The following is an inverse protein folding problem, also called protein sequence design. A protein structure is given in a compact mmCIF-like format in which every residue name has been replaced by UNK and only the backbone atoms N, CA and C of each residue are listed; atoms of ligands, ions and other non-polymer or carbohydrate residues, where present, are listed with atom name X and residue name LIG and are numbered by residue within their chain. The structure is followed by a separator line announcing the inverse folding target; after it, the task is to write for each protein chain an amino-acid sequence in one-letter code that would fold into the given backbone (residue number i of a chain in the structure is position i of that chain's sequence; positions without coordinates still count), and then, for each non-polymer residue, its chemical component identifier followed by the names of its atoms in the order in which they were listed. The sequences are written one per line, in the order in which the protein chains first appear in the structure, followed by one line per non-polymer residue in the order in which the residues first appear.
data_IF_133448700688
#
_entry.id   IF_133448700688
#
_cell.length_a   1.000
_cell.length_b   1.000
_cell.length_c   1.000
_cell.angle_alpha   90.00
_cell.angle_beta   90.00
_cell.angle_gamma   90.00
#
_symmetry.space_group_name_H-M   'P 1'
#
loop_
_entity.id
_entity.type
_entity.pdbx_description
1 polymer ?
#
# COMPACT_ATOMS: atom_id res chain seq x y z
N UNK A 1 -6.45 4.86 -12.76
CA UNK A 1 -5.88 3.33 -12.54
C UNK A 1 -6.40 2.85 -10.80
N UNK A 2 -7.43 2.08 -11.13
CA UNK A 2 -8.23 2.34 -9.94
C UNK A 2 -7.49 1.69 -8.31
N UNK A 3 -6.46 1.29 -8.45
CA UNK A 3 -5.79 1.02 -7.17
C UNK A 3 -5.47 2.55 -6.20
N UNK A 4 -4.87 3.14 -6.99
CA UNK A 4 -4.71 4.76 -6.41
C UNK A 4 -5.58 5.09 -5.82
N UNK A 5 -6.95 4.96 -5.91
CA UNK A 5 -8.40 5.36 -5.03
C UNK A 5 -8.35 4.46 -3.91
N UNK A 6 -8.28 3.02 -3.87
CA UNK A 6 -8.78 2.32 -3.07
C UNK A 6 -7.20 2.63 -1.86
N UNK A 7 -6.21 3.02 -1.98
CA UNK A 7 -4.65 3.02 -1.36
C UNK A 7 -5.42 4.84 -0.38
N UNK A 8 -5.86 5.55 -1.31
CA UNK A 8 -6.17 6.79 -0.30
C UNK A 8 -7.36 6.24 0.34
N UNK A 9 -8.17 5.79 0.50
CA UNK A 9 -9.32 5.74 1.09
C UNK A 9 -8.99 4.64 1.94
N UNK A 10 -7.99 3.55 2.08
CA UNK A 10 -7.55 3.15 3.12
C UNK A 10 -6.82 3.79 4.18
N UNK A 11 -5.95 5.00 3.51
CA UNK A 11 -5.04 5.86 4.78
C UNK A 11 -5.83 7.06 4.95
N UNK A 12 -7.30 6.84 4.77
CA UNK A 12 -8.31 7.85 6.01
C UNK A 12 -8.69 7.05 6.31
N UNK A 13 -9.03 7.76 8.04
CA UNK A 13 -9.39 7.33 9.48
C UNK A 13 -10.93 7.76 9.37
N UNK A 14 -11.76 7.10 10.00
CA UNK A 14 -13.12 7.61 10.18
C UNK A 14 -13.39 7.50 11.60
N UNK A 15 -13.34 8.98 12.56
CA UNK A 15 -13.34 8.84 13.95
C UNK A 15 -14.50 8.07 14.34
N UNK A 16 -14.21 6.89 15.33
CA UNK A 16 -15.36 6.31 15.90
C UNK A 16 -15.77 5.32 15.08
N UNK A 17 -15.74 5.28 14.17
CA UNK A 17 -16.66 3.92 12.88
C UNK A 17 -15.22 2.91 12.42
N UNK A 18 -13.76 3.57 12.38
CA UNK A 18 -12.73 2.54 11.55
C UNK A 18 -11.55 3.22 11.81
N UNK A 19 -10.85 2.67 11.97
CA UNK A 19 -9.15 3.60 11.93
C UNK A 19 -8.31 3.70 10.47
N UNK A 20 -7.91 4.22 10.31
CA UNK A 20 -6.88 3.87 9.18
C UNK A 20 -6.56 2.82 9.17
N UNK A 21 -6.75 1.74 7.82
CA UNK A 21 -6.10 0.84 7.35
C UNK A 21 -4.56 0.54 6.81
N UNK A 22 -3.85 1.78 6.56
CA UNK A 22 -2.60 1.79 6.06
C UNK A 22 -2.13 3.18 6.60
N UNK A 23 -1.11 3.59 6.94
CA UNK A 23 -0.52 4.93 7.36
C UNK A 23 -0.47 5.84 6.20
N UNK A 24 -0.65 7.37 6.26
CA UNK A 24 -0.09 8.00 4.98
C UNK A 24 1.29 7.81 4.47
N UNK A 25 2.09 7.26 5.03
CA UNK A 25 3.39 7.18 4.80
C UNK A 25 3.56 5.80 3.88
N UNK A 26 2.84 4.51 4.45
CA UNK A 26 2.97 3.53 3.54
C UNK A 26 1.73 3.47 2.46
N UNK A 27 1.05 4.67 2.06
CA UNK A 27 0.37 5.02 1.39
C UNK A 27 1.11 5.35 0.14
N UNK A 28 2.10 6.31 0.50
CA UNK A 28 2.92 7.28 -0.32
C UNK A 28 3.88 6.40 -1.31
N UNK A 29 4.21 5.27 -0.19
CA UNK A 29 5.26 4.32 -0.78
C UNK A 29 4.40 3.32 -1.88
N UNK A 30 3.40 2.87 -1.22
CA UNK A 30 2.70 1.69 -2.40
C UNK A 30 2.07 2.70 -3.42
N UNK A 31 1.63 3.55 -3.39
CA UNK A 31 1.74 4.59 -3.88
C UNK A 31 2.60 4.52 -5.87
N UNK A 32 4.05 4.94 -4.94
CA UNK A 32 5.25 4.59 -5.79
C UNK A 32 5.29 3.14 -6.58
N UNK A 33 4.92 2.48 -6.12
CA UNK A 33 5.05 0.55 -6.69
C UNK A 33 3.96 0.72 -7.47
N UNK A 34 2.57 1.49 -7.30
CA UNK A 34 1.46 1.16 -8.28
C UNK A 34 1.63 2.06 -9.28
N UNK A 35 2.75 2.86 -9.21
CA UNK A 35 3.17 3.76 -10.61
C UNK A 35 3.82 3.08 -11.59
N UNK A 36 4.94 2.72 -10.94
CA UNK A 36 5.76 1.50 -11.14
C UNK A 36 5.25 0.72 -12.14
N UNK A 37 4.18 -0.40 -11.79
CA UNK A 37 3.52 -1.08 -11.98
C UNK A 37 2.71 -0.89 -13.34
N UNK A 38 2.23 0.14 -12.99
CA UNK A 38 1.82 0.93 -14.52
C UNK A 38 2.05 1.47 -15.53
N UNK A 39 3.68 2.23 -15.89
CA UNK A 39 4.26 2.32 -16.25
C UNK A 39 4.81 1.15 -17.07
N UNK A 40 5.68 -0.29 -16.09
CA UNK A 40 5.91 -1.61 -16.41
C UNK A 40 4.59 -1.85 -17.35
N UNK A 41 3.77 -1.73 -17.51
CA UNK A 41 2.81 -2.94 -17.98
C UNK A 41 2.23 -2.30 -19.13
N UNK A 42 2.59 -0.86 -18.97
CA UNK A 42 2.23 -0.01 -20.48
C UNK A 42 3.09 0.44 -21.60
N UNK A 43 4.43 0.37 -21.08
CA UNK A 43 5.72 1.02 -21.84
C UNK A 43 6.67 -0.48 -21.63
N UNK A 44 6.14 -1.75 -21.60
CA UNK A 44 7.25 -3.03 -22.04
C UNK A 44 7.67 -3.28 -23.32
N UNK A 45 7.61 -2.32 -24.29
CA UNK A 45 7.76 -2.30 -25.56
C UNK A 45 9.72 -1.96 -25.92
N UNK A 46 9.79 -1.39 -24.82
CA UNK A 46 11.61 -0.97 -24.92
C UNK A 46 12.33 -0.36 -24.18
N UNK A 47 12.41 -0.43 -22.65
CA UNK A 47 13.92 -0.74 -22.20
C UNK A 47 12.97 -0.49 -20.55
N UNK A 48 14.03 -1.80 -19.90
CA UNK A 48 13.69 -1.82 -18.37
C UNK A 48 14.35 -1.10 -17.60
N UNK A 49 14.74 -0.12 -17.01
CA UNK A 49 15.63 1.20 -16.56
C UNK A 49 15.78 0.66 -15.07
N UNK A 50 17.25 -0.40 -15.37
CA UNK A 50 17.71 -0.49 -14.14
C UNK A 50 17.93 0.45 -12.96
N UNK A 51 18.19 1.78 -13.35
CA UNK A 51 17.98 2.93 -12.37
C UNK A 51 16.45 3.18 -11.59
N UNK A 52 15.41 3.49 -12.39
CA UNK A 52 14.52 2.77 -11.82
C UNK A 52 13.93 1.83 -11.03
N UNK A 53 14.26 1.03 -11.65
CA UNK A 53 14.07 -0.50 -10.47
C UNK A 53 14.56 -0.52 -9.27
N UNK A 54 15.91 -0.74 -8.95
CA UNK A 54 16.94 -0.60 -8.04
C UNK A 54 16.37 -0.25 -6.95
N UNK A 55 16.00 1.05 -6.99
CA UNK A 55 15.45 1.52 -5.44
C UNK A 55 14.18 1.23 -4.61
N UNK A 56 13.16 0.54 -5.86
CA UNK A 56 11.99 0.02 -5.86
C UNK A 56 12.16 -1.73 -5.22
N UNK A 57 13.35 -2.20 -5.75
CA UNK A 57 13.98 -3.85 -5.17
C UNK A 57 14.31 -3.37 -3.94
N UNK A 58 15.54 -2.83 -3.47
CA UNK A 58 15.90 -2.52 -2.62
C UNK A 58 15.34 -2.28 -1.19
N UNK A 59 13.87 -1.77 -1.30
CA UNK A 59 12.52 -1.16 0.08
C UNK A 59 11.57 -2.07 -0.28
N UNK A 60 12.26 -2.89 -1.34
CA UNK A 60 10.61 -3.97 -1.50
C UNK A 60 10.18 -4.98 -0.09
N UNK A 61 11.41 -5.67 0.71
CA UNK A 61 11.02 -6.19 1.45
C UNK A 61 10.78 -5.13 3.12
N UNK A 62 11.20 -4.32 3.06
CA UNK A 62 10.45 -3.58 3.82
C UNK A 62 9.42 -2.97 3.94
N UNK A 63 9.13 -2.27 2.57
CA UNK A 63 8.03 -1.87 2.66
C UNK A 63 6.69 -2.98 2.69
N UNK A 64 6.74 -4.50 2.52
CA UNK A 64 5.96 -5.50 2.37
C UNK A 64 5.65 -6.00 4.06
N UNK A 65 7.08 -5.93 4.87
CA UNK A 65 6.67 -5.76 6.38
C UNK A 65 6.11 -4.43 7.00
N UNK A 66 6.28 -3.45 6.68
CA UNK A 66 5.30 -2.41 7.00
C UNK A 66 3.76 -2.57 6.72
N UNK A 67 3.76 -3.37 5.62
CA UNK A 67 2.37 -3.59 5.07
C UNK A 67 1.51 -4.89 5.78
N UNK A 68 2.10 -6.15 6.32
CA UNK A 68 2.13 -6.50 7.03
C UNK A 68 1.16 -6.39 8.24
N UNK A 69 2.67 -5.28 8.87
CA UNK A 69 2.42 -5.03 10.33
C UNK A 69 0.95 -3.91 10.38
N UNK A 70 0.63 -2.98 9.22
CA UNK A 70 -0.83 -2.56 9.56
C UNK A 70 -1.74 -2.83 9.10
N UNK A 71 -1.81 -4.20 7.78
CA UNK A 71 -2.78 -4.69 7.99
C UNK A 71 -3.02 -5.70 8.88
N UNK A 72 -1.79 -6.02 9.70
CA UNK A 72 -2.59 -6.86 11.00
C UNK A 72 -3.16 -6.25 11.96
N UNK A 73 -2.58 -5.12 12.29
CA UNK A 73 -3.21 -4.00 13.32
C UNK A 73 -4.84 -3.99 12.96
N UNK A 74 -4.69 -3.62 11.16
CA UNK A 74 -6.47 -3.52 11.25
C UNK A 74 -7.24 -4.73 11.07
N UNK A 75 -7.07 -6.16 11.06
CA UNK A 75 -7.08 -6.98 10.97
C UNK A 75 -7.44 -7.33 12.69
N UNK A 76 -6.79 -7.11 13.67
CA UNK A 76 -6.83 -7.36 15.34
C UNK A 76 -7.87 -5.98 15.31
N UNK A 77 -8.18 -5.00 14.94
CA UNK A 77 -9.57 -4.42 15.19
C UNK A 77 -10.56 -4.95 14.86
N UNK A 78 -10.64 -5.56 13.64
CA UNK A 78 -11.83 -5.62 12.73
C UNK A 78 -12.28 -7.17 14.09
N UNK A 79 -11.48 -7.90 14.12
CA UNK A 79 -11.78 -8.93 15.46
C UNK A 79 -12.43 -8.55 17.15
N UNK A 80 -11.76 -7.37 17.51
CA UNK A 80 -12.34 -6.46 18.46
C UNK A 80 -13.87 -6.28 18.34
N UNK A 81 -13.78 -5.48 17.03
CA UNK A 81 -15.15 -5.03 16.66
C UNK A 81 -16.14 -6.25 16.95
N UNK A 82 -15.63 -7.56 16.44
CA UNK A 82 -16.75 -8.37 15.83
C UNK A 82 -17.17 -9.44 17.43
N UNK A 83 -15.82 -9.63 18.06
CA UNK A 83 -16.21 -9.92 19.73
C UNK A 83 -17.24 -8.41 20.25
N UNK A 84 -17.56 -7.65 20.13
CA UNK A 84 -17.90 -6.43 20.66
C UNK A 84 -19.33 -6.69 20.10
N UNK A 85 -19.79 -7.32 19.36
CA UNK A 85 -21.15 -7.49 18.25
C UNK A 85 -21.97 -8.79 19.18
#
# INVERSE_FOLDING_TARGET
MNGARLLNKMSLEIPRVRPAVISKKLRETLDEYLRFRHVFRNVYGYLLEWARMKPLLERAWTVYERFREEIGEFKDFLKELAEKM
#
